data_IF_447821770874
#
_entry.id   IF_447821770874
#
_cell.length_a   1.000
_cell.length_b   1.000
_cell.length_c   1.000
_cell.angle_alpha   90.00
_cell.angle_beta   90.00
_cell.angle_gamma   90.00
#
_symmetry.space_group_name_H-M   'P 1'
#
loop_
_entity.id
_entity.type
_entity.pdbx_description
1 polymer ?
#
# COMPACT_ATOMS: atom_id res chain seq x y z
N UNK A 1 24.66 17.89 32.04
CA UNK A 1 23.50 17.46 31.24
C UNK A 1 23.47 16.06 30.42
N UNK A 2 23.60 15.21 32.10
CA UNK A 2 23.70 13.71 31.84
C UNK A 2 22.51 13.43 31.55
N UNK A 3 21.36 13.52 32.58
CA UNK A 3 19.96 13.20 32.18
C UNK A 3 19.22 13.72 31.13
N UNK A 4 19.60 14.97 30.64
CA UNK A 4 19.10 15.01 28.94
C UNK A 4 19.06 14.39 27.67
N UNK A 5 20.64 13.97 28.01
CA UNK A 5 20.96 12.75 27.19
C UNK A 5 20.12 11.45 27.45
N UNK A 6 20.02 11.06 28.56
CA UNK A 6 19.34 9.65 28.69
C UNK A 6 18.07 9.59 28.41
N UNK A 7 16.90 10.81 28.44
CA UNK A 7 15.66 11.54 28.58
C UNK A 7 15.46 11.21 26.59
N UNK A 8 16.63 11.35 25.81
CA UNK A 8 16.47 11.66 24.46
C UNK A 8 16.78 10.30 23.71
N UNK A 9 17.49 9.59 24.62
CA UNK A 9 17.79 7.93 23.81
C UNK A 9 16.85 7.16 24.14
N UNK A 10 16.21 7.73 25.14
CA UNK A 10 15.00 6.64 25.71
C UNK A 10 13.75 6.85 24.92
N UNK A 11 13.63 8.42 24.75
CA UNK A 11 12.37 8.60 23.40
C UNK A 11 12.71 8.01 21.81
N UNK A 12 13.88 8.01 21.68
CA UNK A 12 14.34 7.38 20.33
C UNK A 12 14.08 5.70 20.36
N UNK A 13 14.33 5.22 21.48
CA UNK A 13 13.96 3.82 21.56
C UNK A 13 12.63 3.61 21.81
N UNK A 14 11.77 4.45 22.46
CA UNK A 14 10.32 4.23 21.97
C UNK A 14 9.78 4.43 20.66
N UNK A 15 10.44 5.65 19.95
CA UNK A 15 9.49 5.38 18.87
C UNK A 15 10.49 4.32 17.84
N UNK A 16 11.50 3.72 17.72
CA UNK A 16 11.95 2.47 17.14
C UNK A 16 11.09 1.67 17.88
N UNK A 17 10.95 1.35 18.94
CA UNK A 17 10.19 0.10 18.90
C UNK A 17 8.65 -0.14 18.70
N UNK A 18 7.99 1.66 18.50
CA UNK A 18 6.56 1.54 17.73
C UNK A 18 6.76 1.22 16.49
N UNK A 19 7.76 1.61 15.55
CA UNK A 19 8.66 1.00 14.14
C UNK A 19 8.44 -0.14 14.28
N UNK A 20 8.86 -1.01 14.99
CA UNK A 20 9.32 -2.69 14.80
C UNK A 20 7.87 -3.25 15.15
N UNK A 21 7.03 -2.85 15.64
CA UNK A 21 6.10 -3.33 16.28
C UNK A 21 4.91 -3.58 14.64
N UNK A 22 5.14 -2.34 14.04
CA UNK A 22 4.49 -2.08 12.16
C UNK A 22 5.09 -3.50 11.36
N UNK A 23 6.29 -3.48 11.70
CA UNK A 23 7.60 -4.73 10.97
C UNK A 23 6.86 -5.88 10.53
N UNK A 24 7.27 -6.58 9.52
CA UNK A 24 7.23 -8.32 9.39
C UNK A 24 7.97 -9.21 10.66
N UNK A 25 7.48 -9.52 11.26
CA UNK A 25 8.12 -10.51 12.28
C UNK A 25 9.89 -10.67 12.13
N UNK A 26 9.72 -10.85 11.14
CA UNK A 26 11.60 -11.83 10.79
C UNK A 26 12.33 -10.43 10.39
N UNK A 27 11.72 -9.01 10.19
CA UNK A 27 12.57 -7.89 9.99
C UNK A 27 12.62 -7.28 11.55
N UNK A 28 11.50 -7.36 12.06
CA UNK A 28 11.60 -6.75 13.42
C UNK A 28 12.53 -7.40 14.25
N UNK A 29 12.64 -8.99 14.42
CA UNK A 29 13.33 -9.95 15.48
C UNK A 29 14.73 -9.62 15.04
N UNK A 30 14.89 -9.12 13.36
CA UNK A 30 16.39 -8.71 13.42
C UNK A 30 17.00 -7.33 13.71
N UNK A 31 15.78 -6.30 13.30
CA UNK A 31 16.09 -4.82 13.89
C UNK A 31 15.84 -4.91 15.18
N UNK A 32 15.37 -5.24 16.30
CA UNK A 32 14.98 -5.44 17.59
C UNK A 32 16.20 -5.76 18.34
N UNK A 33 17.97 -5.97 17.84
CA UNK A 33 18.73 -6.37 18.38
C UNK A 33 19.29 -5.33 18.76
N UNK A 34 19.14 -3.89 18.09
CA UNK A 34 19.71 -2.44 18.03
C UNK A 34 18.91 -1.75 18.38
N UNK A 35 19.18 -0.90 20.00
CA UNK A 35 18.64 -0.12 20.78
C UNK A 35 18.05 1.11 20.09
N UNK A 36 18.18 1.61 18.63
CA UNK A 36 17.56 2.57 17.76
C UNK A 36 17.94 2.35 16.24
N UNK A 37 17.11 2.84 15.50
CA UNK A 37 16.91 3.21 13.83
C UNK A 37 18.45 3.36 13.61
N UNK A 38 19.20 4.46 14.22
CA UNK A 38 20.83 4.50 13.34
C UNK A 38 21.78 3.33 14.00
N UNK A 39 21.54 2.58 14.83
CA UNK A 39 22.11 1.60 14.89
C UNK A 39 22.34 0.32 14.11
N UNK A 40 21.41 0.45 13.05
CA UNK A 40 21.00 -0.78 12.11
C UNK A 40 22.07 -0.90 11.28
N UNK A 41 22.57 -2.06 10.77
CA UNK A 41 23.51 -1.66 9.36
C UNK A 41 22.71 -1.50 8.66
N UNK A 42 23.78 -0.98 7.38
CA UNK A 42 22.96 0.12 6.43
C UNK A 42 21.73 -0.50 5.71
N UNK A 43 21.73 -2.24 5.23
CA UNK A 43 20.90 -2.80 4.44
C UNK A 43 19.57 -3.68 5.46
N UNK A 44 20.11 -3.50 6.52
CA UNK A 44 19.00 -3.64 7.36
C UNK A 44 17.66 -2.16 7.68
N UNK A 45 18.68 -1.22 7.89
CA UNK A 45 17.86 0.22 7.75
C UNK A 45 17.35 0.54 6.86
N UNK A 46 17.71 -0.12 5.74
CA UNK A 46 16.90 -0.06 4.43
C UNK A 46 15.69 -0.69 4.16
N UNK A 47 15.84 -1.49 4.49
CA UNK A 47 14.37 -2.59 4.97
C UNK A 47 13.69 -2.48 6.00
N UNK A 48 13.95 -2.01 7.32
CA UNK A 48 13.02 -1.58 7.64
C UNK A 48 12.39 -0.09 7.07
N UNK A 49 13.33 1.01 6.74
CA UNK A 49 12.70 1.92 6.24
C UNK A 49 11.29 1.89 5.43
N UNK A 50 12.16 1.07 4.43
CA UNK A 50 11.04 0.96 3.07
C UNK A 50 9.87 -0.03 3.70
N UNK A 51 9.77 -1.44 4.62
CA UNK A 51 8.58 -1.72 5.29
C UNK A 51 7.68 -0.72 6.01
N UNK A 52 8.41 -0.44 6.68
CA UNK A 52 7.78 1.23 7.63
C UNK A 52 7.22 2.18 6.95
N UNK A 53 7.49 2.67 5.59
CA UNK A 53 7.20 4.04 4.85
C UNK A 53 6.24 3.46 4.23
N UNK A 54 6.77 2.44 3.51
CA UNK A 54 5.36 1.45 2.62
C UNK A 54 4.18 0.98 3.26
N UNK A 55 4.15 0.75 4.96
CA UNK A 55 3.00 0.25 5.34
C UNK A 55 2.13 2.05 5.28
N UNK A 56 2.90 2.40 6.08
CA UNK A 56 2.49 3.50 6.72
C UNK A 56 2.02 4.62 5.35
N UNK A 57 1.85 4.66 4.09
CA UNK A 57 1.74 5.33 3.06
C UNK A 57 1.02 4.40 2.16
N UNK A 58 0.37 3.09 2.84
CA UNK A 58 -0.67 2.49 2.12
C UNK A 58 -0.06 1.60 0.46
N UNK A 59 1.19 1.03 0.85
CA UNK A 59 1.90 0.72 -0.58
C UNK A 59 1.88 1.77 -1.66
N UNK A 60 2.63 2.86 -1.16
CA UNK A 60 2.85 4.41 -2.16
C UNK A 60 4.19 3.72 -2.79
N UNK A 61 5.07 2.98 -1.80
CA UNK A 61 6.79 2.71 -2.71
C UNK A 61 6.55 1.52 -3.56
N UNK A 62 5.41 1.27 -3.67
CA UNK A 62 5.74 0.16 -5.13
C UNK A 62 5.14 0.75 -6.02
N UNK A 63 3.92 1.97 -6.01
CA UNK A 63 2.75 2.46 -6.78
C UNK A 63 3.84 3.65 -7.90
N UNK A 64 5.40 4.02 -7.14
CA UNK A 64 5.47 5.20 -8.21
C UNK A 64 7.12 4.99 -8.25
N UNK A 65 7.54 5.54 -9.49
CA UNK A 65 8.82 5.07 -10.04
C UNK A 65 9.59 5.31 -9.02
N UNK A 66 11.00 4.69 -9.50
CA UNK A 66 12.23 3.92 -8.56
C UNK A 66 12.85 5.52 -8.50
N UNK A 67 13.00 6.28 -8.85
CA UNK A 67 13.31 8.14 -8.74
C UNK A 67 12.80 8.41 -7.73
N UNK A 68 11.52 8.24 -7.45
CA UNK A 68 10.70 8.97 -6.20
C UNK A 68 10.74 8.13 -4.94
N UNK A 69 10.96 6.58 -5.33
CA UNK A 69 11.09 6.16 -4.38
C UNK A 69 12.30 6.12 -3.14
N UNK A 70 13.39 6.58 -4.38
CA UNK A 70 14.78 6.32 -3.81
C UNK A 70 14.84 7.91 -3.03
N UNK A 71 13.94 9.27 -3.11
CA UNK A 71 13.91 10.34 -3.05
C UNK A 71 13.07 9.98 -1.78
N UNK A 72 11.92 9.17 -1.26
CA UNK A 72 11.45 8.93 0.01
C UNK A 72 12.38 7.79 1.15
N UNK A 73 12.98 7.43 0.27
CA UNK A 73 13.85 6.72 1.21
C UNK A 73 14.81 7.21 2.02
N UNK A 74 15.39 8.83 1.28
CA UNK A 74 15.84 9.76 1.74
C UNK A 74 15.39 10.59 3.13
N UNK A 75 13.89 9.97 3.18
CA UNK A 75 13.07 10.75 4.12
C UNK A 75 13.68 10.36 5.81
N UNK A 76 13.23 11.07 6.71
CA UNK A 76 13.48 10.12 8.17
C UNK A 76 12.17 9.45 8.89
N UNK A 77 12.86 8.90 8.92
CA UNK A 77 12.01 7.44 9.10
C UNK A 77 10.51 7.96 10.20
N UNK A 78 11.25 8.49 11.41
CA UNK A 78 9.96 9.21 12.41
C UNK A 78 9.32 10.28 11.83
N UNK A 79 9.73 11.03 10.66
CA UNK A 79 8.88 12.44 10.69
C UNK A 79 8.35 11.93 9.34
N UNK A 80 9.24 11.26 8.26
CA UNK A 80 7.81 10.76 7.17
C UNK A 80 8.77 11.79 5.89
N UNK A 81 8.00 11.93 5.12
CA UNK A 81 8.23 12.69 4.04
C UNK A 81 8.01 14.46 4.05
N UNK A 82 8.65 14.93 2.81
CA UNK A 82 8.71 16.14 3.15
C UNK A 82 7.59 16.95 2.22
N UNK A 83 6.97 18.19 2.59
CA UNK A 83 6.00 18.66 1.41
C UNK A 83 6.38 18.69 0.29
N UNK A 84 7.30 18.94 -0.33
CA UNK A 84 7.57 19.12 -1.36
C UNK A 84 7.33 17.74 -2.17
N UNK A 85 8.37 16.60 -1.45
CA UNK A 85 8.27 15.19 -2.45
C UNK A 85 6.92 14.91 -2.23
N UNK A 86 5.85 15.24 -1.29
CA UNK A 86 4.61 14.82 -1.30
C UNK A 86 4.00 15.56 -2.51
N UNK A 87 3.88 16.87 -2.50
CA UNK A 87 3.85 17.65 -4.30
C UNK A 87 4.26 16.61 -5.11
N UNK A 88 5.49 16.39 -5.30
CA UNK A 88 5.75 15.44 -6.43
C UNK A 88 5.22 14.03 -6.70
N UNK A 89 4.92 13.60 -5.79
CA UNK A 89 4.27 12.15 -5.38
C UNK A 89 2.83 12.18 -5.62
N UNK A 90 2.19 13.69 -5.66
CA UNK A 90 0.87 14.04 -5.95
C UNK A 90 0.89 13.99 -6.89
N UNK A 91 1.64 14.72 -7.78
CA UNK A 91 2.05 15.37 -9.00
C UNK A 91 2.06 14.14 -10.28
N UNK A 92 2.70 13.10 -9.82
CA UNK A 92 2.98 11.91 -10.13
C UNK A 92 1.69 11.12 -10.40
N UNK A 93 0.89 11.19 -8.94
CA UNK A 93 -0.25 10.40 -9.14
C UNK A 93 -1.71 11.11 -9.46
N UNK A 94 -1.32 12.15 -10.19
CA UNK A 94 -2.60 12.82 -10.88
C UNK A 94 -3.17 12.17 -11.59
N UNK A 95 -4.27 11.43 -11.28
CA UNK A 95 -4.70 10.70 -12.60
C UNK A 95 -5.73 11.08 -13.63
N UNK A 96 -5.75 12.77 -13.92
CA UNK A 96 -6.36 13.08 -14.51
C UNK A 96 -5.93 14.33 -15.39
N UNK A 97 -5.66 14.48 -16.66
CA UNK A 97 -5.18 15.57 -17.27
C UNK A 97 -6.66 16.06 -18.08
N UNK A 98 -7.33 16.95 -17.39
CA UNK A 98 -8.51 17.43 -17.98
C UNK A 98 -8.34 18.05 -19.86
N UNK A 99 -7.09 18.25 -20.29
CA UNK A 99 -6.93 18.57 -21.36
C UNK A 99 -6.90 17.64 -22.17
N UNK A 100 -6.78 16.11 -22.11
CA UNK A 100 -7.28 14.96 -22.39
C UNK A 100 -8.80 14.66 -23.13
N UNK A 101 -9.55 15.36 -22.12
CA UNK A 101 -11.25 15.17 -22.29
C UNK A 101 -11.66 16.44 -23.58
N UNK A 102 -11.77 15.53 -24.37
CA UNK A 102 -12.82 16.29 -25.83
C UNK A 102 -13.93 16.24 -25.86
N UNK A 103 -14.24 17.57 -25.23
CA UNK A 103 -15.72 17.47 -24.61
C UNK A 103 -15.96 18.46 -26.05
N UNK A 104 -16.47 17.64 -27.07
CA UNK A 104 -17.29 17.36 -28.36
C UNK A 104 -18.77 18.28 -27.65
N UNK A 105 -18.75 19.29 -28.08
CA UNK A 105 -19.22 20.88 -27.40
C UNK A 105 -20.66 20.73 -28.79
N UNK A 106 -21.41 19.60 -28.46
CA UNK A 106 -22.58 19.89 -29.72
C UNK A 106 -22.24 19.54 -30.75
N UNK A 107 -21.65 18.44 -31.86
CA UNK A 107 -22.18 18.15 -33.26
C UNK A 107 -22.58 16.53 -33.36
N UNK A 108 -23.91 16.46 -33.45
CA UNK A 108 -24.35 15.01 -34.17
C UNK A 108 -24.04 15.00 -35.29
N UNK A 109 -23.09 14.49 -35.74
CA UNK A 109 -22.22 13.79 -36.73
C UNK A 109 -23.62 12.33 -36.58
N UNK A 110 -24.43 12.06 -37.11
CA UNK A 110 -24.93 10.81 -37.83
C UNK A 110 -24.33 10.26 -38.81
N UNK A 111 -23.51 8.82 -37.78
CA UNK A 111 -23.30 7.60 -38.31
C UNK A 111 -24.49 7.31 -38.86
N UNK A 112 -24.41 7.76 -40.11
CA UNK A 112 -25.11 7.06 -41.23
C UNK A 112 -25.09 5.36 -40.92
N UNK A 113 -26.49 4.43 -40.67
CA UNK A 113 -26.84 3.03 -40.37
C UNK A 113 -26.27 2.51 -41.83
N UNK A 114 -25.32 1.68 -42.18
CA UNK A 114 -25.34 0.76 -43.21
C UNK A 114 -25.87 -0.59 -43.15
N UNK A 115 -27.39 -1.10 -43.24
CA UNK A 115 -27.92 -2.36 -42.76
C UNK A 115 -27.10 -3.51 -43.24
N UNK A 116 -27.41 -4.71 -42.77
CA UNK A 116 -27.55 -6.41 -43.43
C UNK A 116 -25.88 -7.09 -42.55
N UNK A 117 -26.36 -7.79 -41.72
CA UNK A 117 -27.41 -9.08 -41.35
C UNK A 117 -27.16 -9.24 -40.06
N UNK A 118 -28.53 -9.89 -39.67
CA UNK A 118 -28.82 -11.14 -38.65
C UNK A 118 -27.95 -11.88 -37.91
N UNK A 119 -27.51 -12.33 -37.42
CA UNK A 119 -28.40 -13.46 -36.27
C UNK A 119 -28.60 -13.04 -35.36
N UNK A 120 -29.54 -13.15 -33.89
CA UNK A 120 -29.98 -13.74 -32.71
C UNK A 120 -30.20 -14.83 -31.96
N UNK A 121 -29.87 -14.96 -31.20
CA UNK A 121 -30.14 -16.06 -30.18
C UNK A 121 -30.28 -16.08 -29.10
N UNK A 122 -31.13 -15.39 -28.22
CA UNK A 122 -31.89 -15.80 -27.03
C UNK A 122 -31.65 -16.94 -26.49
N UNK A 123 -31.15 -18.06 -25.66
CA UNK A 123 -31.59 -17.01 -24.17
C UNK A 123 -31.22 -18.62 -23.38
N UNK A 124 -30.60 -18.11 -21.85
CA UNK A 124 -30.87 -18.75 -20.78
C UNK A 124 -30.14 -18.22 -19.09
N UNK A 125 -30.96 -18.31 -18.48
CA UNK A 125 -30.95 -18.14 -17.45
C UNK A 125 -30.71 -19.53 -16.47
N UNK A 126 -29.48 -19.79 -15.81
CA UNK A 126 -29.47 -20.46 -14.34
C UNK A 126 -28.84 -19.97 -13.48
N UNK A 127 -29.19 -20.49 -12.26
CA UNK A 127 -29.21 -19.28 -10.77
C UNK A 127 -28.08 -20.40 -10.09
N UNK A 128 -27.73 -19.83 -9.50
CA UNK A 128 -26.80 -20.79 -8.28
C UNK A 128 -27.79 -21.51 -7.62
N UNK A 129 -27.52 -22.72 -7.70
CA UNK A 129 -27.63 -23.85 -6.35
C UNK A 129 -26.53 -24.70 -6.54
N UNK A 130 -26.42 -24.53 -4.88
CA UNK A 130 -25.24 -25.00 -4.28
C UNK A 130 -24.91 -24.88 -2.25
N UNK A 131 -25.78 -25.64 -1.54
CA UNK A 131 -25.71 -24.89 0.01
C UNK A 131 -25.27 -26.63 -0.34
N UNK A 132 -23.95 -26.67 0.30
CA UNK A 132 -23.56 -27.90 0.78
C UNK A 132 -23.67 -27.95 2.51
N UNK A 133 -24.42 -28.56 2.92
CA UNK A 133 -24.73 -28.75 4.45
C UNK A 133 -23.76 -30.22 4.51
N UNK A 134 -22.90 -30.41 4.98
CA UNK A 134 -22.53 -31.87 5.64
C UNK A 134 -21.59 -31.08 6.81
N UNK A 135 -22.10 -30.45 8.30
CA UNK A 135 -21.49 -31.21 9.58
C UNK A 135 -22.07 -32.45 9.82
N UNK A 136 -20.92 -33.49 9.45
CA UNK A 136 -20.81 -34.72 9.66
C UNK A 136 -20.91 -34.86 11.28
N UNK A 137 -21.66 -35.52 12.36
CA UNK A 137 -21.64 -35.54 13.94
C UNK A 137 -20.61 -36.52 14.17
N UNK A 138 -19.48 -36.29 14.92
CA UNK A 138 -18.41 -37.14 15.86
C UNK A 138 -18.91 -37.43 17.04
N UNK A 139 -19.14 -38.28 17.38
CA UNK A 139 -19.86 -39.11 18.96
C UNK A 139 -19.17 -38.57 19.97
N UNK A 140 -19.55 -38.15 20.87
CA UNK A 140 -19.06 -38.44 22.05
C UNK A 140 -19.63 -39.59 23.08
N UNK A 141 -18.97 -40.55 23.29
CA UNK A 141 -18.94 -41.90 24.14
C UNK A 141 -17.70 -41.83 24.54
N UNK A 142 -17.70 -42.71 26.13
CA UNK A 142 -17.27 -42.51 26.85
C UNK A 142 -17.09 -42.29 28.46
N UNK A 143 -18.20 -42.31 28.92
CA UNK A 143 -17.93 -43.58 30.29
C UNK A 143 -17.44 -42.42 31.38
#
# INVERSE_FOLDING_TARGET
MLGFKRAQLLSEMEKFNSILESLPKEIAVKAGKYATYDKLPADLAKEVKWNHLNKTTFGLMEKVPQDLTDEMLKGDIYEGFSGELIAKIRDFLHPFDPSTVIINDGKDEQIEATPASTEVTEEAEEREDAMNEKEDTVREGEE
#
